data_IF_163776254414
#
_entry.id   IF_163776254414
#
_cell.length_a   1.000
_cell.length_b   1.000
_cell.length_c   1.000
_cell.angle_alpha   90.00
_cell.angle_beta   90.00
_cell.angle_gamma   90.00
#
_symmetry.space_group_name_H-M   'P 1'
#
loop_
_entity.id
_entity.type
_entity.pdbx_description
1 polymer ?
#
# COMPACT_ATOMS: atom_id res chain seq x y z
N UNK A 1 1.17 23.17 -5.99
CA UNK A 1 2.54 22.08 -6.10
C UNK A 1 2.31 21.60 -4.80
N UNK A 2 2.64 22.38 -3.42
CA UNK A 2 3.50 21.98 -2.17
C UNK A 2 2.72 21.20 -1.43
N UNK A 3 1.07 20.53 -1.71
CA UNK A 3 0.32 20.42 -0.85
C UNK A 3 0.44 18.81 -1.28
N UNK A 4 0.61 18.35 -3.32
CA UNK A 4 0.53 17.06 -3.51
C UNK A 4 1.87 15.98 -2.91
N UNK A 5 3.17 17.13 -3.14
CA UNK A 5 4.27 16.20 -3.22
C UNK A 5 4.09 15.79 -1.18
N UNK A 6 3.57 16.43 -0.31
CA UNK A 6 3.62 16.21 0.99
C UNK A 6 2.42 14.50 1.01
N UNK A 7 1.15 14.81 0.29
CA UNK A 7 0.18 13.18 0.10
C UNK A 7 1.39 12.04 -0.73
N UNK A 8 2.01 12.68 -1.74
CA UNK A 8 2.95 11.70 -2.27
C UNK A 8 4.09 10.80 -0.88
N UNK A 9 4.53 12.05 -0.47
CA UNK A 9 5.22 11.34 1.00
C UNK A 9 4.86 10.62 1.83
N UNK A 10 3.25 10.71 2.48
CA UNK A 10 2.52 10.36 3.21
C UNK A 10 2.13 8.80 2.81
N UNK A 11 1.98 8.93 1.57
CA UNK A 11 1.84 7.22 0.81
C UNK A 11 2.68 6.50 0.70
N UNK A 12 3.56 6.98 0.19
CA UNK A 12 4.94 6.32 0.21
C UNK A 12 5.96 5.71 1.72
N UNK A 13 5.11 6.09 2.89
CA UNK A 13 5.82 6.37 4.16
C UNK A 13 4.92 5.23 4.69
N UNK A 14 3.15 5.05 3.91
CA UNK A 14 2.32 4.28 4.42
C UNK A 14 2.63 2.86 3.70
N UNK A 15 3.20 2.55 2.39
CA UNK A 15 3.77 1.57 2.06
C UNK A 15 4.76 1.15 2.56
N UNK A 16 6.21 1.70 3.09
CA UNK A 16 7.10 0.78 3.76
C UNK A 16 6.26 0.50 5.02
N UNK A 17 5.42 1.86 5.88
CA UNK A 17 5.12 0.74 7.36
C UNK A 17 4.42 0.13 7.18
N UNK A 18 3.47 -0.26 5.93
CA UNK A 18 2.27 -1.40 5.53
C UNK A 18 3.39 -2.82 5.28
N UNK A 19 4.45 -2.15 4.38
CA UNK A 19 5.50 -3.60 3.94
C UNK A 19 6.09 -4.19 5.56
N UNK A 20 6.01 -3.60 6.15
CA UNK A 20 6.95 -3.83 7.49
C UNK A 20 6.11 -4.67 8.36
N UNK A 21 5.21 -3.84 8.76
CA UNK A 21 3.76 -4.41 9.19
C UNK A 21 3.59 -5.84 9.13
N UNK A 22 3.23 -5.99 7.89
CA UNK A 22 1.83 -7.54 7.15
C UNK A 22 3.62 -8.27 7.15
N UNK A 23 4.97 -7.91 6.85
CA UNK A 23 5.67 -8.84 7.03
C UNK A 23 6.21 -9.54 8.31
N UNK A 24 5.51 -8.81 9.17
CA UNK A 24 5.80 -9.12 11.14
C UNK A 24 4.37 -10.41 11.07
N UNK A 25 3.52 -9.47 10.72
CA UNK A 25 2.13 -10.37 10.74
C UNK A 25 1.77 -11.79 9.71
N UNK A 26 2.11 -11.55 9.06
CA UNK A 26 2.32 -12.50 7.46
C UNK A 26 3.16 -13.36 7.42
N UNK A 27 4.50 -13.04 8.07
CA UNK A 27 5.69 -13.83 7.94
C UNK A 27 5.36 -15.12 7.36
N UNK A 28 4.71 -15.97 8.22
CA UNK A 28 4.71 -17.11 8.16
C UNK A 28 3.67 -17.72 6.73
N UNK A 29 2.17 -17.16 6.62
CA UNK A 29 1.49 -17.51 5.09
C UNK A 29 2.38 -17.21 4.16
N UNK A 30 3.43 -15.94 3.92
CA UNK A 30 3.65 -15.58 2.70
C UNK A 30 4.68 -16.36 2.49
N UNK A 31 5.84 -16.75 3.58
CA UNK A 31 6.33 -17.63 3.06
C UNK A 31 6.06 -19.49 2.66
N UNK A 32 4.75 -19.66 3.24
CA UNK A 32 4.16 -20.76 2.88
C UNK A 32 3.77 -20.55 1.32
N UNK A 33 3.01 -19.70 1.33
CA UNK A 33 2.95 -19.14 -0.55
C UNK A 33 4.17 -19.10 -1.51
N UNK A 34 4.83 -18.76 -0.94
CA UNK A 34 6.60 -18.78 -1.77
C UNK A 34 6.66 -20.27 -2.21
N UNK A 35 6.24 -21.03 -1.37
CA UNK A 35 6.49 -22.72 -1.69
C UNK A 35 7.72 -22.73 -2.28
N UNK A 36 8.92 -22.49 -1.69
CA UNK A 36 10.41 -22.72 -1.46
C UNK A 36 10.80 -23.42 -0.50
N UNK A 37 12.01 -24.68 -1.20
CA UNK A 37 12.38 -25.38 0.10
C UNK A 37 12.86 -24.83 1.26
N UNK A 38 12.80 -25.41 2.27
CA UNK A 38 13.43 -25.26 3.62
C UNK A 38 14.63 -24.91 3.88
N UNK A 39 15.25 -23.37 3.65
CA UNK A 39 16.50 -23.11 3.98
C UNK A 39 16.87 -22.32 2.85
N UNK A 40 15.95 -22.07 1.88
CA UNK A 40 16.13 -21.34 0.71
C UNK A 40 15.47 -19.66 0.87
N UNK A 41 14.41 -19.79 1.89
CA UNK A 41 13.25 -18.26 2.19
C UNK A 41 14.37 -17.41 2.77
N UNK A 42 14.30 -16.56 2.25
CA UNK A 42 15.26 -14.96 3.11
C UNK A 42 13.95 -13.84 3.11
N UNK A 43 14.05 -13.76 4.65
CA UNK A 43 13.51 -12.67 4.69
C UNK A 43 13.12 -11.45 3.37
N UNK A 44 14.05 -11.20 2.86
CA UNK A 44 14.01 -10.35 1.37
C UNK A 44 12.99 -10.86 0.73
N UNK A 45 12.67 -12.01 0.86
CA UNK A 45 11.81 -12.24 -0.43
C UNK A 45 9.70 -12.07 0.46
N UNK A 46 10.17 -12.35 1.18
CA UNK A 46 8.84 -12.30 1.94
C UNK A 46 8.27 -10.54 1.85
N UNK A 47 9.75 -9.85 2.15
CA UNK A 47 9.65 -8.48 2.23
C UNK A 47 9.30 -7.89 0.71
N UNK A 48 9.66 -8.69 -0.01
CA UNK A 48 9.32 -8.54 -1.51
C UNK A 48 7.89 -8.67 -1.98
N UNK A 49 7.49 -9.92 -1.14
CA UNK A 49 5.75 -10.02 -0.99
C UNK A 49 4.99 -8.86 -0.51
N UNK A 50 5.22 -8.49 0.74
CA UNK A 50 4.41 -7.41 1.43
C UNK A 50 4.65 -6.24 0.75
N UNK A 51 5.55 -6.05 -0.11
CA UNK A 51 6.07 -4.65 -0.44
C UNK A 51 4.88 -4.91 -1.86
N UNK A 52 5.19 -5.47 -2.87
CA UNK A 52 4.55 -6.05 -3.62
C UNK A 52 2.74 -6.07 -3.44
N UNK A 53 2.41 -6.77 -2.55
CA UNK A 53 1.00 -6.77 -1.80
C UNK A 53 0.82 -5.20 -1.41
N UNK A 54 1.53 -4.64 -0.37
CA UNK A 54 0.74 -2.89 -0.30
C UNK A 54 0.73 -1.96 -1.51
N UNK A 55 1.72 -2.50 -2.06
CA UNK A 55 2.01 -1.02 -3.10
C UNK A 55 0.04 -1.50 -4.42
N UNK A 56 0.25 -2.99 -4.15
CA UNK A 56 -1.43 -3.39 -5.10
C UNK A 56 -2.17 -2.94 -4.45
N UNK A 57 -2.32 -3.18 -2.96
CA UNK A 57 -3.46 -2.68 -2.30
C UNK A 57 -3.62 -1.04 -2.43
N UNK A 58 -2.44 0.07 -1.96
CA UNK A 58 -2.68 1.36 -2.03
C UNK A 58 -2.96 1.74 -3.53
N UNK A 59 -2.54 0.95 -4.35
CA UNK A 59 -2.58 1.60 -5.74
C UNK A 59 -4.24 1.54 -6.14
N UNK A 60 -5.18 0.18 -5.32
CA UNK A 60 -6.07 -0.68 -5.64
C UNK A 60 -6.00 -1.66 -6.74
N UNK A 61 -4.98 -1.84 -7.30
CA UNK A 61 -4.97 -2.69 -8.74
C UNK A 61 -5.20 -4.42 -8.04
N UNK A 62 -5.30 -4.41 -6.77
CA UNK A 62 -5.46 -5.85 -5.91
C UNK A 62 -5.55 -7.01 -6.56
N UNK A 63 -4.60 -7.16 -7.34
CA UNK A 63 -4.47 -8.81 -7.71
C UNK A 63 -5.25 -9.74 -7.12
N UNK A 64 -4.97 -9.69 -5.68
CA UNK A 64 -5.51 -11.03 -5.14
C UNK A 64 -4.81 -12.12 -5.35
N UNK A 65 -3.72 -12.29 -5.88
CA UNK A 65 -2.69 -13.61 -5.39
C UNK A 65 -1.87 -13.80 -4.53
N UNK A 66 -2.12 -12.94 -3.07
CA UNK A 66 -1.34 -12.81 -2.13
C UNK A 66 -2.49 -11.77 -1.35
N UNK A 67 -2.86 -12.23 0.02
CA UNK A 67 -3.65 -11.57 1.27
C UNK A 67 -2.80 -11.63 2.14
N UNK A 68 -3.16 -10.71 3.17
CA UNK A 68 -2.54 -10.95 4.70
C UNK A 68 -4.05 -11.86 5.10
N UNK A 69 -4.11 -12.79 6.07
CA UNK A 69 -5.42 -13.80 6.29
C UNK A 69 -5.80 -13.54 7.68
N UNK A 70 -4.35 -12.93 8.84
CA UNK A 70 -4.54 -12.90 10.02
C UNK A 70 -5.16 -11.55 10.35
N UNK A 71 -5.97 -11.99 11.87
CA UNK A 71 -7.28 -10.44 12.02
C UNK A 71 -6.30 -9.35 11.89
N UNK A 72 -4.76 -9.18 12.06
CA UNK A 72 -4.66 -7.88 12.85
C UNK A 72 -3.78 -7.63 11.18
N UNK A 73 -3.66 -8.98 10.21
CA UNK A 73 -3.02 -7.95 9.26
C UNK A 73 -3.97 -7.98 8.38
N UNK A 74 -5.89 -8.24 8.20
CA UNK A 74 -6.73 -7.90 8.01
C UNK A 74 -7.21 -5.85 8.39
N UNK A 75 -7.17 -5.88 9.57
CA UNK A 75 -7.24 -4.38 9.82
C UNK A 75 -5.82 -3.66 9.76
N UNK A 76 -4.61 -4.00 8.86
CA UNK A 76 -3.85 -2.71 8.61
C UNK A 76 -3.88 -3.40 7.06
N UNK A 77 -4.57 -4.03 6.36
CA UNK A 77 -5.10 -3.80 5.14
C UNK A 77 -5.90 -3.04 4.95
N UNK A 78 -7.53 -2.90 6.00
CA UNK A 78 -8.51 -1.82 5.57
C UNK A 78 -7.74 -0.53 5.62
N UNK A 79 -6.93 -0.63 6.54
CA UNK A 79 -6.59 1.11 6.74
C UNK A 79 -5.75 1.47 5.49
N UNK A 80 -5.27 0.61 5.12
CA UNK A 80 -4.30 0.79 3.52
C UNK A 80 -5.24 0.91 2.84
N UNK A 81 -6.63 -0.10 2.48
CA UNK A 81 -7.75 0.60 1.42
C UNK A 81 -8.02 2.05 1.15
N UNK A 82 -8.53 2.64 2.87
CA UNK A 82 -9.16 3.45 2.77
C UNK A 82 -7.86 4.64 2.64
N UNK A 83 -6.95 4.56 3.24
CA UNK A 83 -5.75 5.48 2.62
C UNK A 83 -5.36 5.79 1.29
N UNK A 84 -5.60 4.56 0.43
CA UNK A 84 -5.58 4.70 -1.12
C UNK A 84 -6.85 5.14 -1.81
N UNK A 85 -8.21 4.87 -1.73
CA UNK A 85 -9.02 5.80 -1.70
C UNK A 85 -9.07 7.48 -1.72
N UNK A 86 -8.28 7.87 -0.53
CA UNK A 86 -7.78 9.40 -0.53
C UNK A 86 -7.35 9.90 -1.32
N UNK A 87 -5.87 8.98 -1.71
CA UNK A 87 -5.05 9.74 -2.78
C UNK A 87 -5.47 9.93 -3.90
N UNK A 88 -6.54 9.23 -4.39
CA UNK A 88 -7.29 8.78 -5.84
C UNK A 88 -8.30 10.28 -5.51
N UNK A 89 -8.91 10.49 -4.78
CA UNK A 89 -10.27 11.61 -4.75
C UNK A 89 -8.71 12.83 -4.52
N UNK A 90 -8.03 12.75 -4.19
CA UNK A 90 -6.94 14.01 -3.91
C UNK A 90 -6.58 14.61 -5.26
N UNK A 91 -6.02 13.70 -6.05
CA UNK A 91 -5.44 13.32 -7.76
C UNK A 91 -6.37 14.24 -8.03
N UNK A 92 -7.69 13.62 -8.25
CA UNK A 92 -8.79 13.85 -9.22
C UNK A 92 -9.65 15.22 -8.83
N UNK A 93 -9.70 15.59 -7.59
CA UNK A 93 -9.78 16.96 -7.33
C UNK A 93 -8.79 17.82 -8.00
N UNK A 94 -7.71 17.74 -7.54
CA UNK A 94 -6.45 18.29 -7.83
C UNK A 94 -6.72 18.76 -9.53
N UNK A 95 -6.60 17.67 -10.26
CA UNK A 95 -6.47 17.92 -11.65
C UNK A 95 -7.82 18.21 -12.21
N UNK A 96 -9.28 18.12 -11.65
CA UNK A 96 -10.22 18.89 -11.75
C UNK A 96 -10.42 20.29 -11.60
N UNK A 97 -9.88 20.46 -10.59
CA UNK A 97 -8.99 22.23 -9.96
C UNK A 97 -8.54 22.93 -11.60
N UNK A 98 -7.43 22.16 -11.69
CA UNK A 98 -6.38 22.42 -12.88
C UNK A 98 -7.57 22.64 -13.97
N UNK A 99 -8.38 21.49 -14.34
CA UNK A 99 -9.23 21.92 -15.78
C UNK A 99 -10.42 22.84 -15.40
N UNK A 100 -10.96 22.96 -14.56
CA UNK A 100 -11.90 24.20 -13.93
C UNK A 100 -11.54 25.43 -13.95
N UNK A 101 -10.09 25.88 -13.67
CA UNK A 101 -9.42 27.20 -13.39
C UNK A 101 -9.81 27.73 -12.31
N UNK A 102 -10.53 27.10 -11.30
CA UNK A 102 -10.91 27.35 -10.11
C UNK A 102 -9.38 27.58 -9.32
N UNK A 103 -8.37 28.82 -9.68
CA UNK A 103 -7.67 28.96 -8.16
C UNK A 103 -8.17 29.74 -7.59
N UNK A 104 -8.09 29.20 -6.62
CA UNK A 104 -8.51 30.20 -4.94
C UNK A 104 -6.99 31.47 -5.23
N UNK A 105 -8.24 32.22 -5.56
CA UNK A 105 -7.83 33.99 -5.15
C UNK A 105 -8.30 33.93 -3.60
N UNK A 106 -7.50 33.47 -2.71
CA UNK A 106 -7.69 34.26 -1.42
C UNK A 106 -6.49 33.43 -0.48
#
# INVERSE_FOLDING_TARGET
>A
MTKLYKYMAYVLGLILISTVLITIFEYDHFSEVLGKPLGEITVIDVLMQSLWWSVATITTVGYGDITPVSGSGKLIAMVCMLAGYGLKLYILIDVFRHYTGTSNHS
#
